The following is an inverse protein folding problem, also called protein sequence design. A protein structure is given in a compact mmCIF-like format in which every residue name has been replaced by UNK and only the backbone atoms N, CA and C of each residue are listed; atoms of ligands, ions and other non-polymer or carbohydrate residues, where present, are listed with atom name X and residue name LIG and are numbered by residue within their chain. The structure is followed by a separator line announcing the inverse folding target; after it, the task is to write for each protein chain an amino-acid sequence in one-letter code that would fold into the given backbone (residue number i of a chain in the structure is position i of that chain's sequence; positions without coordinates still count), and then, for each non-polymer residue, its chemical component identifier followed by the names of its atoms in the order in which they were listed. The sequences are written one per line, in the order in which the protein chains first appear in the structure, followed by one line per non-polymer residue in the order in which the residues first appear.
data_IF_036249331693
#
_entry.id   IF_036249331693
#
_cell.length_a   1.000
_cell.length_b   1.000
_cell.length_c   1.000
_cell.angle_alpha   90.00
_cell.angle_beta   90.00
_cell.angle_gamma   90.00
#
_symmetry.space_group_name_H-M   'P 1'
#
loop_
_entity.id
_entity.type
_entity.pdbx_description
1 polymer ?
#
# COMPACT_ATOMS: atom_id res chain seq x y z
N UNK A 1 3.43 -13.86 -5.45
CA UNK A 1 2.25 -12.57 -5.47
C UNK A 1 2.00 -11.20 -5.97
N UNK A 2 1.62 -10.56 -6.46
CA UNK A 2 1.32 -9.26 -7.47
C UNK A 2 1.37 -7.64 -5.88
N UNK A 3 1.66 -7.08 -6.45
CA UNK A 3 1.02 -5.79 -5.41
C UNK A 3 -0.26 -5.73 -5.22
N UNK A 4 -0.64 -5.29 -6.54
CA UNK A 4 -2.13 -5.06 -6.59
C UNK A 4 -2.95 -6.02 -5.75
N UNK A 5 -2.82 -7.35 -5.83
CA UNK A 5 -2.60 -8.36 -5.47
C UNK A 5 -3.23 -8.63 -4.17
N UNK A 6 -1.80 -8.32 -3.25
CA UNK A 6 -1.58 -8.18 -1.63
C UNK A 6 -2.31 -7.36 -1.25
N UNK A 7 -2.26 -5.85 -1.69
CA UNK A 7 -2.77 -4.54 -0.88
C UNK A 7 -4.24 -4.72 -1.05
N UNK A 8 -4.81 -5.79 -1.77
CA UNK A 8 -5.98 -6.29 -1.67
C UNK A 8 -6.54 -7.39 -0.98
N UNK A 9 -5.77 -8.05 -0.92
CA UNK A 9 -5.66 -9.12 0.18
C UNK A 9 -5.37 -8.98 1.71
N UNK A 10 -4.53 -8.18 2.04
CA UNK A 10 -4.06 -7.37 3.49
C UNK A 10 -5.06 -6.32 3.45
N UNK A 11 -6.26 -6.11 2.88
CA UNK A 11 -6.96 -5.06 3.20
C UNK A 11 -6.15 -3.71 3.63
N UNK A 12 -5.30 -3.48 3.20
CA UNK A 12 -4.51 -2.04 2.95
C UNK A 12 -5.14 -1.47 2.18
N UNK A 13 -5.98 -1.61 0.90
CA UNK A 13 -6.85 -1.28 0.14
C UNK A 13 -7.88 -1.83 -0.09
N UNK A 14 -8.93 -1.00 -0.51
CA UNK A 14 -10.77 -1.90 -0.23
C UNK A 14 -10.61 -2.22 -1.62
N UNK A 15 -10.07 -1.12 -2.57
CA UNK A 15 -10.53 -1.32 -4.18
C UNK A 15 -9.03 -1.87 -4.90
N UNK A 16 -9.40 -2.59 -5.96
CA UNK A 16 -8.26 -3.08 -6.52
C UNK A 16 -7.49 -1.90 -7.86
N UNK A 17 -8.70 -1.06 -7.98
CA UNK A 17 -8.79 -0.09 -8.90
C UNK A 17 -7.44 0.88 -8.26
N UNK A 18 -7.99 1.71 -6.97
CA UNK A 18 -7.43 2.49 -6.15
C UNK A 18 -5.84 1.89 -5.93
N UNK A 19 -5.39 0.58 -5.78
CA UNK A 19 -4.42 -0.03 -5.46
C UNK A 19 -3.39 0.05 -7.07
N UNK A 20 -4.12 -0.26 -7.86
CA UNK A 20 -3.76 0.20 -9.59
C UNK A 20 -3.03 2.13 -9.69
N UNK A 21 -3.67 2.43 -9.42
CA UNK A 21 -3.80 4.21 -9.67
C UNK A 21 -2.50 4.58 -8.47
N UNK A 22 -2.85 4.08 -7.45
CA UNK A 22 -1.69 4.46 -6.38
C UNK A 22 0.02 4.20 -7.11
N UNK A 23 -0.23 3.06 -7.33
CA UNK A 23 0.98 2.10 -8.05
C UNK A 23 1.37 3.38 -9.31
N UNK A 24 0.55 3.36 -9.87
CA UNK A 24 0.74 4.43 -11.34
C UNK A 24 1.18 5.65 -11.56
N UNK A 25 0.53 6.34 -10.23
CA UNK A 25 1.27 7.85 -9.67
C UNK A 25 2.54 7.44 -8.93
N UNK A 26 3.08 6.58 -8.95
CA UNK A 26 4.87 5.85 -8.24
C UNK A 26 4.39 6.54 -6.45
N UNK A 27 3.35 6.47 -6.17
CA UNK A 27 2.69 6.78 -5.02
C UNK A 27 2.99 5.43 -3.76
N UNK A 28 3.34 3.93 -4.32
CA UNK A 28 4.10 2.84 -3.42
C UNK A 28 4.95 2.35 -3.48
N UNK A 29 5.94 2.37 -2.83
CA UNK A 29 7.66 2.06 -2.69
C UNK A 29 7.87 0.72 -2.51
N UNK A 30 8.37 -0.72 -2.86
CA UNK A 30 8.61 -1.62 -1.81
C UNK A 30 10.18 -1.92 -2.24
N UNK A 31 10.54 -2.10 -0.82
CA UNK A 31 12.25 -2.35 -0.31
C UNK A 31 12.55 -0.40 -0.88
N UNK A 32 11.80 0.71 -0.14
CA UNK A 32 12.53 1.82 -0.69
C UNK A 32 12.37 2.32 -2.41
N UNK A 33 12.56 1.30 -3.44
CA UNK A 33 12.52 1.33 -5.23
C UNK A 33 10.71 1.64 -5.31
N UNK A 34 10.50 2.31 -6.23
CA UNK A 34 9.36 2.31 -6.74
C UNK A 34 9.03 1.72 -7.69
N UNK A 35 7.89 1.21 -7.14
CA UNK A 35 7.10 -0.11 -8.38
C UNK A 35 5.71 -0.19 -9.11
N UNK A 36 5.65 -1.04 -9.86
CA UNK A 36 4.41 -0.66 -11.02
C UNK A 36 3.44 -1.44 -9.78
N UNK A 37 2.42 -1.80 -9.95
CA UNK A 37 0.99 -2.76 -9.92
C UNK A 37 1.27 -3.69 -9.89
N UNK A 38 1.77 -4.58 -11.07
CA UNK A 38 2.25 -5.62 -11.60
C UNK A 38 3.71 -6.26 -11.02
N UNK A 39 4.53 -5.72 -10.17
CA UNK A 39 5.82 -6.16 -9.14
C UNK A 39 5.47 -7.11 -8.50
N UNK A 40 6.35 -8.32 -8.34
CA UNK A 40 6.01 -9.27 -7.78
C UNK A 40 6.85 -8.94 -5.85
N UNK A 41 5.22 -9.29 -4.86
CA UNK A 41 6.42 -8.91 -3.70
C UNK A 41 6.39 -10.21 -3.00
N UNK A 42 7.54 -10.19 -2.00
CA UNK A 42 7.80 -11.56 -1.52
C UNK A 42 8.06 -11.22 0.11
N UNK A 43 7.96 -12.22 1.05
CA UNK A 43 7.70 -12.30 2.62
C UNK A 43 9.14 -11.35 2.56
N UNK A 44 9.09 -10.19 4.19
CA UNK A 44 10.32 -9.31 4.40
C UNK A 44 9.82 -8.34 3.80
N UNK A 45 9.67 -8.26 2.32
CA UNK A 45 9.22 -6.79 2.13
C UNK A 45 8.76 -5.63 2.63
N UNK A 46 9.45 -4.57 2.77
CA UNK A 46 8.66 -3.19 3.43
C UNK A 46 7.62 -2.11 2.30
N UNK A 47 6.51 -2.09 2.48
CA UNK A 47 5.79 -1.63 1.25
C UNK A 47 5.85 -0.06 1.93
N UNK A 48 6.04 0.81 1.34
CA UNK A 48 5.20 2.16 1.83
C UNK A 48 4.70 2.56 0.82
N UNK A 49 3.56 3.09 1.54
CA UNK A 49 2.26 3.76 0.73
C UNK A 49 1.93 4.81 0.66
N UNK A 50 1.77 6.10 0.27
CA UNK A 50 1.48 7.27 0.03
C UNK A 50 -0.33 7.53 -0.11
N UNK A 51 -1.08 7.74 1.17
CA UNK A 51 -2.32 7.92 0.77
C UNK A 51 -2.72 9.43 1.05
N UNK A 52 -2.60 10.44 0.36
CA UNK A 52 -2.61 11.69 0.26
C UNK A 52 -1.11 12.23 1.15
N UNK A 53 -1.89 12.81 2.31
CA UNK A 53 -1.08 13.23 2.88
C UNK A 53 -0.35 12.86 3.79
N UNK A 54 -0.69 11.04 3.93
CA UNK A 54 0.38 10.34 5.07
C UNK A 54 0.54 9.24 3.79
N UNK A 55 1.75 8.97 4.77
CA UNK A 55 2.89 7.96 4.77
C UNK A 55 2.47 6.72 5.30
N UNK A 56 1.87 5.50 5.04
CA UNK A 56 2.34 4.10 6.00
C UNK A 56 3.12 3.66 5.44
N UNK A 57 4.00 2.86 5.97
CA UNK A 57 5.10 1.70 5.63
C UNK A 57 4.95 0.28 6.56
N UNK A 58 4.38 -0.71 5.65
CA UNK A 58 4.07 -1.62 6.34
C UNK A 58 5.00 -2.84 5.83
N UNK A 59 5.52 -3.94 6.91
CA UNK A 59 6.28 -5.08 6.42
C UNK A 59 5.30 -6.02 6.05
N UNK A 60 5.76 -7.01 4.88
CA UNK A 60 5.21 -7.93 4.65
C UNK A 60 5.87 -9.33 5.69
N UNK A 61 4.89 -9.84 6.89
CA UNK A 61 5.21 -10.81 7.34
C UNK A 61 4.79 -12.31 6.42
N UNK A 62 3.35 -13.04 5.82
CA UNK A 62 3.11 -13.55 5.13
C UNK A 62 2.22 -13.71 3.45
N UNK A 63 2.66 -14.20 2.80
CA UNK A 63 2.02 -14.44 1.94
C UNK A 63 0.71 -15.61 1.72
N UNK A 64 -0.38 -15.36 1.89
CA UNK A 64 -1.71 -15.93 1.43
C UNK A 64 -2.87 -15.69 0.35
N UNK A 65 -2.90 -16.63 -0.38
CA UNK A 65 -3.22 -16.47 -1.37
C UNK A 65 -5.37 -16.48 -0.90
N UNK A 66 -5.64 -17.27 -0.11
CA UNK A 66 -7.14 -16.80 0.44
C UNK A 66 -7.15 -16.89 1.74
N UNK A 67 -7.82 -15.33 2.41
CA UNK A 67 -7.38 -14.94 3.98
C UNK A 67 -8.84 -14.32 4.39
N UNK A 68 -9.38 -15.30 5.64
CA UNK A 68 -10.01 -15.02 6.03
C UNK A 68 -10.17 -13.47 6.83
N UNK A 69 -11.07 -12.67 7.78
CA UNK A 69 -10.83 -10.86 8.24
C UNK A 69 -9.96 -11.15 8.92
N UNK A 70 -9.47 -12.08 10.01
CA UNK A 70 -8.61 -12.37 10.94
C UNK A 70 -7.33 -12.47 10.78
N UNK A 71 -7.34 -13.33 9.45
CA UNK A 71 -5.92 -13.56 9.00
C UNK A 71 -5.19 -12.45 8.21
N UNK A 72 -5.80 -11.44 7.87
CA UNK A 72 -5.38 -10.34 6.64
C UNK A 72 -4.40 -9.75 8.10
N UNK A 73 -4.76 -9.34 9.19
CA UNK A 73 -3.98 -8.66 10.21
C UNK A 73 -2.73 -9.32 10.16
N UNK A 74 -2.61 -10.52 9.76
CA UNK A 74 -1.41 -11.21 10.28
C UNK A 74 -0.79 -11.36 8.85
N UNK A 75 -1.20 -10.80 7.88
CA UNK A 75 -0.09 -10.31 6.42
C UNK A 75 0.81 -9.49 6.74
N UNK A 76 0.88 -8.82 7.38
CA UNK A 76 1.57 -7.16 7.19
C UNK A 76 1.76 -6.69 8.58
N UNK A 77 2.97 -5.79 9.07
CA UNK A 77 2.70 -5.34 10.25
C UNK A 77 3.20 -3.76 10.01
N UNK A 78 2.41 -2.92 10.63
CA UNK A 78 2.93 -1.59 9.91
C UNK A 78 3.86 -1.04 10.94
N UNK A 79 4.99 -0.51 10.29
CA UNK A 79 6.83 -0.23 10.94
C UNK A 79 6.22 1.12 11.22
N UNK A 80 5.69 2.04 10.42
CA UNK A 80 5.56 3.58 10.73
C UNK A 80 4.22 4.41 10.03
N UNK A 81 3.56 5.20 10.35
CA UNK A 81 2.89 5.91 9.66
C UNK A 81 3.44 7.60 10.26
N UNK A 82 3.26 8.39 8.66
CA UNK A 82 3.63 9.78 8.96
C UNK A 82 3.03 10.52 8.27
N UNK A 83 2.25 11.88 8.62
CA UNK A 83 1.44 12.78 8.39
C UNK A 83 2.61 13.83 7.42
N UNK A 84 2.56 13.57 6.43
CA UNK A 84 3.20 14.70 5.76
C UNK A 84 2.66 15.62 5.66
N UNK A 85 2.53 17.17 6.10
CA UNK A 85 2.04 18.29 6.40
C UNK A 85 2.66 19.01 4.90
N UNK A 86 1.55 19.01 3.92
CA UNK A 86 1.92 19.54 2.69
C UNK A 86 2.60 21.12 2.87
N UNK A 87 3.51 21.12 2.58
CA UNK A 87 4.15 22.49 2.17
C UNK A 87 4.27 22.37 0.84
N UNK A 88 3.01 22.73 0.33
CA UNK A 88 2.83 23.01 -1.48
C UNK A 88 3.76 22.68 -2.49
N UNK A 89 2.77 21.68 -3.57
CA UNK A 89 2.94 21.92 -4.66
C UNK A 89 1.91 20.96 -5.66
N UNK A 90 0.77 21.12 -6.11
CA UNK A 90 -0.19 20.15 -6.65
C UNK A 90 -0.20 18.95 -7.45
N UNK A 91 -0.74 17.75 -7.03
CA UNK A 91 -2.22 17.85 -8.06
C UNK A 91 -3.43 17.67 -6.73
N UNK A 92 -4.60 18.29 -7.75
CA UNK A 92 -5.77 18.20 -7.42
C UNK A 92 -6.91 16.98 -7.47
N UNK A 93 -7.93 16.85 -6.69
CA UNK A 93 -8.73 15.85 -6.68
C UNK A 93 -8.89 14.74 -6.18
N UNK A 94 -9.91 14.31 -4.79
CA UNK A 94 -10.01 12.94 -4.63
C UNK A 94 -10.51 13.21 -2.81
N UNK A 95 -11.76 13.84 -2.21
CA UNK A 95 -12.14 13.83 -1.27
C UNK A 95 -12.43 12.58 -1.20
N UNK A 96 -12.46 11.35 -0.36
CA UNK A 96 -13.15 10.37 -0.22
C UNK A 96 -12.86 9.94 1.45
N UNK A 97 -13.80 10.37 2.14
CA UNK A 97 -13.75 10.28 3.80
C UNK A 97 -13.56 8.61 3.96
N UNK A 98 -13.27 9.19 5.17
CA UNK A 98 -12.70 7.26 6.19
C UNK A 98 -13.70 6.37 6.14
#
# INVERSE_FOLDING_TARGET
MRLDKFLKVSRLVKRRTLAKEVCDQGRVKVNGKVVKAGAVVAVGNEISIRFGQKVVTAKVLRLLEHVRKEEADTMYEVIKEEQVADSGKVDAEGEDEF
#
